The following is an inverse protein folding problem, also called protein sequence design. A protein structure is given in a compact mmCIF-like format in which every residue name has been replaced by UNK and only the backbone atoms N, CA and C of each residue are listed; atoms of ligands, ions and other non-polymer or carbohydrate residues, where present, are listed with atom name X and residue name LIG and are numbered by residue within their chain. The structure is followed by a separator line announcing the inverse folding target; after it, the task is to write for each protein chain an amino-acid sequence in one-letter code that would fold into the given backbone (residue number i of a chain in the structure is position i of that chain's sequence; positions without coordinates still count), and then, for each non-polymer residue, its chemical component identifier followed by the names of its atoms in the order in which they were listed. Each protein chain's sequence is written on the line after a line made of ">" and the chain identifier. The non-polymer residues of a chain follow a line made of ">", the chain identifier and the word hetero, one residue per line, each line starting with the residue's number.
data_IF_843105384633
#
_entry.id   IF_843105384633
#
_cell.length_a   1.000
_cell.length_b   1.000
_cell.length_c   1.000
_cell.angle_alpha   90.00
_cell.angle_beta   90.00
_cell.angle_gamma   90.00
#
_symmetry.space_group_name_H-M   'P 1'
#
loop_
_entity.id
_entity.type
_entity.pdbx_description
1 polymer ?
#
# COMPACT_ATOMS: atom_id res chain seq x y z
N UNK A 1 -14.60 -3.24 -30.86
CA UNK A 1 -15.55 -2.53 -31.77
C UNK A 1 -16.21 -1.00 -32.14
N UNK A 2 -15.72 0.28 -32.07
CA UNK A 2 -16.06 1.63 -32.19
C UNK A 2 -17.65 1.78 -32.98
N UNK A 3 -18.64 1.71 -31.86
CA UNK A 3 -19.76 2.01 -32.46
C UNK A 3 -20.05 3.33 -33.03
N UNK A 4 -20.17 3.74 -34.20
CA UNK A 4 -20.03 4.81 -35.22
C UNK A 4 -20.98 5.36 -34.60
N UNK A 5 -21.57 6.27 -34.03
CA UNK A 5 -22.33 7.25 -33.73
C UNK A 5 -23.63 7.07 -34.75
N UNK A 6 -24.82 7.14 -35.00
CA UNK A 6 -25.73 7.13 -35.87
C UNK A 6 -26.67 7.92 -35.23
N UNK A 7 -26.61 9.21 -35.59
CA UNK A 7 -27.66 10.37 -35.68
C UNK A 7 -29.53 9.97 -36.07
N UNK A 8 -30.31 9.88 -34.95
CA UNK A 8 -31.38 9.87 -35.55
C UNK A 8 -32.14 11.03 -36.12
N UNK A 9 -33.29 10.45 -36.74
CA UNK A 9 -33.86 11.32 -38.15
C UNK A 9 -34.87 12.58 -37.13
N UNK A 10 -34.65 12.84 -35.98
CA UNK A 10 -35.40 13.88 -35.32
C UNK A 10 -34.41 14.78 -34.41
N UNK A 11 -33.18 14.71 -34.52
CA UNK A 11 -32.12 15.36 -34.11
C UNK A 11 -32.08 15.47 -32.43
N UNK A 12 -32.83 14.51 -32.03
CA UNK A 12 -32.83 14.03 -30.10
C UNK A 12 -31.87 12.80 -29.89
N UNK A 13 -30.11 12.47 -29.30
CA UNK A 13 -29.77 11.32 -29.33
C UNK A 13 -30.71 9.94 -29.15
N UNK A 14 -30.75 8.86 -29.72
CA UNK A 14 -30.87 7.46 -28.61
C UNK A 14 -30.43 7.36 -27.91
N UNK A 15 -31.89 7.59 -26.59
CA UNK A 15 -31.24 6.43 -25.47
C UNK A 15 -30.55 4.97 -25.91
N UNK A 16 -29.55 5.07 -25.24
CA UNK A 16 -28.27 3.53 -25.47
C UNK A 16 -28.60 2.78 -24.81
N UNK A 17 -30.08 2.07 -24.50
CA UNK A 17 -30.00 1.48 -23.18
C UNK A 17 -28.73 0.06 -23.82
N UNK A 18 -27.83 0.03 -23.11
CA UNK A 18 -26.99 -1.45 -23.66
C UNK A 18 -28.04 -2.60 -22.76
N UNK A 19 -28.27 -3.10 -23.71
CA UNK A 19 -28.75 -4.62 -23.42
C UNK A 19 -27.65 -5.67 -23.71
N UNK A 20 -26.66 -5.72 -23.55
CA UNK A 20 -25.68 -6.85 -23.70
C UNK A 20 -25.86 -7.42 -22.17
N UNK A 21 -25.48 -8.60 -22.14
CA UNK A 21 -24.89 -9.58 -21.03
C UNK A 21 -24.52 -8.69 -19.63
N UNK A 22 -24.75 -8.54 -18.78
CA UNK A 22 -24.61 -8.08 -17.39
C UNK A 22 -23.95 -8.84 -16.15
N UNK A 23 -23.08 -9.39 -15.83
CA UNK A 23 -22.35 -10.09 -15.15
C UNK A 23 -22.30 -9.40 -13.84
N UNK A 24 -23.33 -10.23 -12.93
CA UNK A 24 -23.48 -9.11 -11.63
C UNK A 24 -23.36 -10.32 -10.62
N UNK A 25 -21.48 -9.88 -10.63
CA UNK A 25 -20.45 -10.71 -9.71
C UNK A 25 -20.04 -9.44 -9.18
N UNK A 26 -19.79 -9.85 -7.65
CA UNK A 26 -18.74 -8.62 -6.82
C UNK A 26 -17.29 -9.00 -6.62
N UNK A 27 -17.00 -8.10 -6.84
CA UNK A 27 -15.03 -8.29 -6.69
C UNK A 27 -15.24 -7.61 -5.20
N UNK A 28 -14.34 -8.32 -3.77
CA UNK A 28 -14.36 -7.48 -2.96
C UNK A 28 -13.07 -6.03 -3.43
N UNK A 29 -12.20 -6.80 -4.02
CA UNK A 29 -10.77 -5.69 -3.86
C UNK A 29 -11.40 -4.89 -5.28
N UNK A 30 -10.42 -3.96 -5.21
CA UNK A 30 -10.05 -2.86 -6.65
C UNK A 30 -8.49 -2.65 -6.17
N UNK A 31 -7.96 -1.72 -7.49
CA UNK A 31 -6.58 -1.74 -7.34
C UNK A 31 -6.34 -0.20 -7.00
N UNK A 32 -5.77 0.40 -6.43
CA UNK A 32 -5.25 1.89 -6.28
C UNK A 32 -4.84 2.83 -6.47
N UNK A 33 -3.48 1.75 -6.78
CA UNK A 33 -2.26 2.19 -7.35
C UNK A 33 -1.53 2.86 -5.99
N UNK A 34 -0.52 3.51 -6.56
CA UNK A 34 0.37 4.23 -5.23
C UNK A 34 1.74 3.66 -5.58
N UNK A 35 2.79 4.00 -5.13
CA UNK A 35 4.11 3.54 -5.41
C UNK A 35 4.87 4.40 -3.96
N UNK A 36 5.48 3.49 -3.39
CA UNK A 36 6.30 3.31 -2.13
C UNK A 36 7.90 3.49 -2.37
N UNK A 37 8.60 3.84 -2.11
CA UNK A 37 10.13 3.50 -2.01
C UNK A 37 11.08 3.41 -0.45
N UNK A 38 11.60 2.95 -0.09
CA UNK A 38 12.72 2.90 1.20
C UNK A 38 14.24 2.52 0.80
N UNK A 39 14.60 3.65 1.77
CA UNK A 39 16.11 3.01 1.65
C UNK A 39 16.25 3.45 2.99
N UNK A 40 17.51 2.06 3.34
CA UNK A 40 17.48 2.41 4.44
C UNK A 40 19.50 3.25 4.52
N UNK A 41 19.99 4.38 4.93
CA UNK A 41 21.35 4.91 5.23
C UNK A 41 21.99 4.24 6.87
N UNK A 42 23.17 4.70 6.79
CA UNK A 42 23.62 4.34 8.14
C UNK A 42 23.20 4.94 9.20
N UNK A 43 22.70 6.16 9.42
CA UNK A 43 22.15 6.64 10.52
C UNK A 43 21.07 7.32 10.58
N UNK A 44 20.15 7.07 9.06
CA UNK A 44 18.80 7.45 8.63
C UNK A 44 18.35 6.22 8.09
N UNK A 45 16.83 6.56 7.98
CA UNK A 45 15.96 5.81 6.84
C UNK A 45 14.91 6.52 6.24
N UNK A 46 15.10 6.48 4.95
CA UNK A 46 14.00 7.22 4.14
C UNK A 46 13.10 6.44 3.68
N UNK A 47 11.45 7.15 3.69
CA UNK A 47 10.23 6.27 3.12
C UNK A 47 9.41 7.43 2.34
N UNK A 48 9.29 7.42 1.14
CA UNK A 48 8.83 7.86 0.25
C UNK A 48 7.82 7.81 -0.27
N UNK A 49 6.72 8.15 -0.66
CA UNK A 49 5.63 7.76 -1.42
C UNK A 49 4.68 8.77 -2.53
N UNK A 50 4.40 8.68 -3.99
CA UNK A 50 3.25 9.24 -4.74
C UNK A 50 2.55 9.88 -3.59
N UNK A 51 1.06 10.64 -4.00
CA UNK A 51 0.06 11.23 -3.15
C UNK A 51 -1.07 10.93 -4.04
N UNK A 52 -1.03 10.52 -5.27
CA UNK A 52 -2.34 10.21 -6.41
C UNK A 52 -3.44 8.81 -5.60
N UNK A 53 -4.43 9.27 -5.60
CA UNK A 53 -5.27 8.12 -5.20
C UNK A 53 -6.37 7.86 -6.39
N UNK A 54 -6.41 6.56 -7.37
CA UNK A 54 -7.11 5.88 -8.51
C UNK A 54 -7.88 5.09 -8.64
N UNK A 55 -8.81 5.08 -9.16
CA UNK A 55 -9.32 3.87 -9.58
C UNK A 55 -10.05 3.69 -10.78
N UNK A 56 -9.70 2.60 -11.05
CA UNK A 56 -9.83 2.81 -12.97
C UNK A 56 -9.04 3.94 -13.69
N UNK A 57 -9.99 4.41 -14.34
CA UNK A 57 -9.71 5.49 -15.13
C UNK A 57 -10.11 6.99 -14.95
N UNK A 58 -10.14 7.00 -13.32
CA UNK A 58 -10.58 8.37 -12.38
C UNK A 58 -9.35 8.66 -11.71
N UNK A 59 -9.47 9.57 -11.35
CA UNK A 59 -8.01 10.22 -9.90
C UNK A 59 -9.44 10.53 -9.00
N UNK A 60 -9.55 9.71 -7.73
CA UNK A 60 -10.21 10.32 -6.43
C UNK A 60 -9.96 11.58 -6.26
N UNK A 61 -8.64 11.53 -5.71
CA UNK A 61 -7.85 12.28 -4.95
C UNK A 61 -6.37 12.44 -5.56
N UNK A 62 -5.63 13.89 -5.23
CA UNK A 62 -4.10 14.28 -5.65
C UNK A 62 -3.35 14.23 -4.75
N UNK A 63 -3.46 14.42 -3.46
CA UNK A 63 -3.13 14.45 -1.65
C UNK A 63 -3.56 13.58 -1.13
N UNK A 64 -3.32 12.25 -1.05
CA UNK A 64 -3.62 10.99 -0.02
C UNK A 64 -1.96 10.44 -0.10
N UNK A 65 -1.29 11.18 1.09
CA UNK A 65 0.20 10.15 1.03
C UNK A 65 -0.21 8.44 1.94
N UNK A 66 0.63 7.62 1.36
CA UNK A 66 1.06 6.15 2.18
C UNK A 66 2.20 6.03 3.00
N UNK A 67 2.38 7.11 3.58
CA UNK A 67 3.25 7.39 4.40
C UNK A 67 2.67 7.28 5.93
N UNK A 68 3.02 6.25 6.41
CA UNK A 68 2.14 6.49 7.99
C UNK A 68 3.44 6.66 9.25
N UNK A 69 2.98 7.49 10.00
CA UNK A 69 4.06 7.83 10.84
C UNK A 69 3.65 6.58 12.36
N UNK A 70 4.40 5.53 12.65
CA UNK A 70 4.13 4.72 13.71
C UNK A 70 4.70 5.00 14.98
N UNK A 71 5.93 5.09 15.10
CA UNK A 71 6.71 5.65 16.33
C UNK A 71 7.50 7.07 15.90
N UNK A 72 8.40 7.25 16.63
CA UNK A 72 9.15 8.61 16.44
C UNK A 72 10.41 8.37 15.51
N UNK A 73 10.71 6.53 15.26
CA UNK A 73 11.88 6.10 14.62
C UNK A 73 11.32 5.18 13.54
N UNK A 74 10.14 5.10 13.57
CA UNK A 74 9.51 4.20 12.32
C UNK A 74 8.28 4.79 11.52
N UNK A 75 8.39 4.57 10.30
CA UNK A 75 7.00 4.61 8.99
C UNK A 75 7.12 4.05 8.65
N UNK A 76 5.23 3.36 8.12
CA UNK A 76 5.71 2.19 6.85
C UNK A 76 4.44 3.04 5.65
N UNK A 77 5.02 2.84 4.63
CA UNK A 77 4.32 3.00 3.49
C UNK A 77 3.16 1.97 3.22
N UNK A 78 2.05 2.16 2.41
CA UNK A 78 1.04 1.04 2.61
C UNK A 78 1.21 1.32 0.87
N UNK A 79 0.82 0.67 -0.15
CA UNK A 79 0.01 0.65 -1.34
C UNK A 79 -0.35 -0.44 -1.92
N UNK A 80 -1.67 -0.39 -2.95
CA UNK A 80 -2.40 -1.58 -3.44
C UNK A 80 -4.21 -1.36 -3.22
N UNK A 81 -4.77 -2.20 -2.43
CA UNK A 81 -6.27 -1.28 -2.09
C UNK A 81 -5.99 -0.19 -0.95
N UNK A 82 -7.07 0.32 -1.58
CA UNK A 82 -7.35 1.56 -0.36
C UNK A 82 -8.23 0.96 1.10
N UNK A 83 -8.49 0.56 0.71
CA UNK A 83 -9.37 0.09 1.94
C UNK A 83 -8.66 -1.02 2.69
N UNK A 84 -8.22 -1.52 2.52
CA UNK A 84 -7.22 -2.58 3.49
C UNK A 84 -6.34 -1.44 4.20
N UNK A 85 -5.55 -0.52 3.44
CA UNK A 85 -4.51 0.31 4.01
C UNK A 85 -4.90 1.10 5.22
N UNK A 86 -6.23 1.79 5.18
CA UNK A 86 -6.83 2.27 5.94
C UNK A 86 -7.04 1.33 7.02
N UNK A 87 -7.58 -0.44 6.93
CA UNK A 87 -8.16 -0.75 8.10
C UNK A 87 -6.38 -1.29 8.95
N UNK A 88 -5.66 -1.89 7.86
CA UNK A 88 -4.29 -2.07 8.72
C UNK A 88 -3.67 -0.93 9.52
N UNK A 89 -3.54 0.10 8.94
CA UNK A 89 -2.97 1.21 9.77
C UNK A 89 -3.32 1.69 10.82
N UNK A 90 -4.92 1.31 11.06
CA UNK A 90 -5.80 1.58 12.65
C UNK A 90 -5.50 0.34 13.19
N UNK A 91 -5.21 -0.71 12.75
CA UNK A 91 -5.15 -2.22 13.59
C UNK A 91 -3.50 -2.22 14.09
N UNK A 92 -2.32 -1.85 13.59
CA UNK A 92 -0.96 -1.41 13.84
C UNK A 92 -1.04 -0.67 14.95
N UNK A 93 -1.85 0.77 14.72
CA UNK A 93 -1.97 1.73 15.78
C UNK A 93 -2.32 1.62 16.90
N UNK A 94 -3.21 0.37 17.24
CA UNK A 94 -3.94 -0.33 18.44
C UNK A 94 -3.23 -0.84 18.70
N UNK A 95 -2.73 -1.54 18.36
CA UNK A 95 -1.31 -3.05 18.61
C UNK A 95 -0.06 -2.39 19.24
N UNK A 96 0.36 -1.25 18.44
CA UNK A 96 1.08 -0.25 19.33
C UNK A 96 0.97 0.35 20.51
N UNK A 97 0.30 1.01 20.52
CA UNK A 97 -0.21 1.64 21.84
C UNK A 97 -0.54 0.52 23.25
N UNK A 98 -1.68 -0.85 22.93
CA UNK A 98 -1.61 -1.86 23.79
C UNK A 98 -0.33 -2.52 24.12
N UNK A 99 0.76 -2.35 23.11
CA UNK A 99 2.05 -3.17 23.53
C UNK A 99 2.47 -2.33 24.70
N UNK A 100 2.77 -0.70 24.16
CA UNK A 100 3.11 0.32 25.14
C UNK A 100 2.40 0.50 26.74
N UNK A 101 1.59 0.31 26.38
CA UNK A 101 0.73 0.15 27.85
C UNK A 101 1.29 -1.04 28.73
N UNK A 102 1.47 -2.53 27.84
CA UNK A 102 2.24 -3.61 28.73
C UNK A 102 3.35 -3.40 29.04
N UNK A 103 4.13 -3.22 28.37
CA UNK A 103 5.27 -3.36 28.54
C UNK A 103 6.04 -1.58 29.17
N UNK A 104 5.32 -0.91 29.18
CA UNK A 104 6.17 0.39 29.25
C UNK A 104 7.33 1.12 28.71
N UNK A 105 7.01 0.12 27.58
CA UNK A 105 8.19 0.85 25.91
C UNK A 105 7.69 0.80 24.52
N UNK A 106 8.15 1.50 23.91
CA UNK A 106 7.81 1.56 22.48
C UNK A 106 8.43 0.19 21.93
N UNK A 107 7.74 -0.31 20.75
CA UNK A 107 8.32 -0.95 20.16
C UNK A 107 9.22 -0.55 18.96
N UNK A 108 10.28 -1.94 19.07
CA UNK A 108 11.12 -1.41 18.08
C UNK A 108 11.19 -1.66 16.55
N UNK A 109 11.73 -1.24 15.35
CA UNK A 109 11.10 -1.50 13.77
C UNK A 109 11.07 -3.00 13.50
N UNK A 110 12.19 -3.91 13.96
CA UNK A 110 12.02 -5.28 13.40
C UNK A 110 10.79 -5.69 14.76
N UNK A 111 10.43 -5.48 15.50
CA UNK A 111 9.40 -5.86 16.77
C UNK A 111 8.06 -5.48 15.85
N UNK A 112 8.11 -4.72 15.33
CA UNK A 112 7.01 -3.99 14.20
C UNK A 112 6.86 -4.72 13.01
N UNK A 113 8.05 -5.39 12.38
CA UNK A 113 7.73 -6.09 11.64
C UNK A 113 7.60 -7.91 11.88
N UNK A 114 7.91 -7.69 12.58
CA UNK A 114 7.43 -9.23 13.35
C UNK A 114 6.33 -9.20 13.64
N UNK A 115 5.30 -8.25 14.00
CA UNK A 115 4.43 -8.03 14.67
C UNK A 115 3.63 -7.89 13.20
N UNK A 116 3.83 -7.42 12.33
CA UNK A 116 2.73 -7.01 10.86
C UNK A 116 2.89 -8.46 9.99
N UNK A 117 3.66 -8.96 10.16
CA UNK A 117 3.77 -10.78 9.39
C UNK A 117 2.99 -11.37 10.32
N UNK A 118 2.27 -11.81 11.42
CA UNK A 118 1.45 -12.58 11.85
C UNK A 118 0.47 -11.77 11.82
N UNK A 119 -0.04 -10.54 11.62
CA UNK A 119 -0.98 -9.66 11.19
C UNK A 119 -1.57 -10.14 10.16
N UNK A 120 -0.81 -9.98 9.01
CA UNK A 120 -1.28 -10.25 7.40
C UNK A 120 -1.36 -11.93 7.32
N UNK A 121 -0.85 -12.53 8.31
CA UNK A 121 -0.87 -13.96 7.90
C UNK A 121 -2.19 -14.33 8.63
N UNK A 122 -2.33 -13.71 9.60
CA UNK A 122 -3.83 -14.25 10.08
C UNK A 122 -4.95 -14.01 9.40
N UNK A 123 -4.54 -13.32 8.05
CA UNK A 123 -6.25 -13.23 7.41
C UNK A 123 -5.59 -14.38 6.02
N UNK A 124 -4.33 -15.36 5.97
CA UNK A 124 -4.13 -15.92 4.64
C UNK A 124 -5.04 -16.39 3.97
N UNK A 125 -6.41 -16.69 4.11
CA UNK A 125 -7.61 -17.45 3.05
C UNK A 125 -8.39 -16.14 2.54
N UNK A 126 -8.39 -15.11 3.25
CA UNK A 126 -8.85 -13.77 2.36
C UNK A 126 -8.15 -12.46 2.67
N UNK A 127 -6.63 -12.53 2.43
CA UNK A 127 -5.63 -11.98 2.52
C UNK A 127 -5.85 -10.12 2.38
N UNK A 128 -5.00 -9.07 3.57
CA UNK A 128 -5.23 -8.09 2.55
C UNK A 128 -4.24 -7.99 1.38
N UNK A 129 -5.19 -6.67 0.28
CA UNK A 129 -4.49 -6.64 -0.58
C UNK A 129 -3.24 -5.17 -0.74
N UNK A 130 -2.29 -5.42 -0.33
CA UNK A 130 -1.07 -4.43 0.18
C UNK A 130 0.11 -4.99 0.43
N UNK A 131 0.39 -4.24 -0.17
CA UNK A 131 2.07 -4.40 0.07
C UNK A 131 2.81 -2.98 0.48
N UNK A 132 3.08 -3.98 1.62
CA UNK A 132 4.02 -2.70 3.00
C UNK A 132 5.70 -2.65 2.74
N UNK A 133 5.59 -1.56 3.25
CA UNK A 133 7.11 -1.17 3.68
C UNK A 133 7.61 -0.49 4.82
N UNK A 134 8.26 -0.95 5.89
CA UNK A 134 8.41 -0.48 6.80
C UNK A 134 10.10 0.28 7.46
N UNK A 135 10.33 1.56 7.00
CA UNK A 135 11.49 2.49 7.66
C UNK A 135 11.67 2.89 8.93
N UNK A 136 12.93 2.95 9.49
CA UNK A 136 12.89 3.27 10.50
C UNK A 136 14.81 3.01 10.72
N UNK A 137 14.79 3.04 11.80
CA UNK A 137 15.95 3.16 12.81
C UNK A 137 15.52 1.59 13.43
N UNK A 138 17.43 0.17 13.46
CA UNK A 138 17.20 -0.42 14.54
C UNK A 138 17.67 0.26 15.81
N UNK A 139 17.95 -0.86 16.77
CA UNK A 139 18.18 -0.14 18.27
C UNK A 139 19.44 0.04 18.24
N UNK A 140 20.57 -0.43 16.83
CA UNK A 140 21.92 0.51 16.89
C UNK A 140 21.62 2.06 16.59
N UNK A 141 21.10 2.59 16.16
CA UNK A 141 20.75 3.56 15.21
C UNK A 141 20.73 3.68 14.23
N UNK A 142 21.14 2.13 13.03
CA UNK A 142 21.21 2.16 11.53
C UNK A 142 20.08 2.21 10.95
N UNK A 143 19.54 2.43 9.45
CA UNK A 143 18.88 2.00 9.16
C UNK A 143 18.28 1.21 8.17
N UNK A 144 16.85 0.35 8.54
CA UNK A 144 16.38 -0.10 8.22
C UNK A 144 14.85 -0.75 7.71
N UNK A 145 14.91 -1.22 6.12
CA UNK A 145 14.28 -1.02 5.77
C UNK A 145 14.00 -2.73 5.82
N UNK A 146 12.41 -2.90 5.94
CA UNK A 146 11.55 -4.42 6.00
C UNK A 146 10.50 -4.13 4.65
N UNK A 147 10.64 -4.95 3.74
CA UNK A 147 9.63 -5.14 2.65
C UNK A 147 8.56 -6.26 2.84
N UNK A 148 7.38 -6.33 2.73
CA UNK A 148 6.79 -7.22 2.95
C UNK A 148 5.57 -7.42 1.73
N UNK A 149 5.09 -8.92 1.33
CA UNK A 149 4.30 -9.61 0.65
C UNK A 149 2.83 -9.66 1.14
N UNK A 150 1.70 -9.41 0.32
CA UNK A 150 0.43 -9.71 0.91
C UNK A 150 -0.11 -10.55 2.12
N UNK A 151 0.83 -11.71 2.04
CA UNK A 151 0.56 -12.80 3.24
C UNK A 151 1.60 -12.84 4.31
N UNK A 152 2.58 -11.92 4.65
CA UNK A 152 3.05 -11.70 5.57
C UNK A 152 4.50 -12.62 5.93
N UNK A 153 5.07 -12.31 4.33
CA UNK A 153 6.38 -13.11 4.20
C UNK A 153 7.12 -11.59 4.48
N UNK A 154 8.48 -11.75 5.09
CA UNK A 154 9.44 -10.54 4.87
C UNK A 154 10.97 -10.26 5.07
N UNK A 155 11.50 -9.65 4.95
CA UNK A 155 12.91 -9.45 4.66
C UNK A 155 13.58 -8.30 4.94
N UNK A 156 14.45 -7.99 5.61
CA UNK A 156 15.28 -6.53 5.90
C UNK A 156 15.94 -6.81 4.70
N UNK A 157 15.84 -5.82 4.27
CA UNK A 157 16.81 -4.82 2.89
C UNK A 157 17.55 -3.66 2.98
N UNK A 158 17.97 -3.37 1.96
CA UNK A 158 19.04 -1.77 2.27
C UNK A 158 17.98 -0.89 1.38
N UNK A 159 17.11 -1.43 0.73
CA UNK A 159 16.24 -0.27 -0.01
C UNK A 159 15.72 -1.61 -0.84
N UNK A 160 14.48 -0.76 -0.96
CA UNK A 160 13.25 -1.48 -1.72
C UNK A 160 11.90 -0.93 -2.13
N UNK A 161 11.56 -1.10 -3.62
CA UNK A 161 10.67 0.18 -4.18
C UNK A 161 9.14 -1.02 -3.96
N UNK A 162 7.91 -0.79 -4.09
CA UNK A 162 6.79 -1.64 -3.65
C UNK A 162 5.83 -0.63 -4.31
N UNK A 163 4.78 -0.93 -4.74
CA UNK A 163 3.73 -0.92 -5.75
C UNK A 163 3.33 -0.81 -7.10
N UNK A 164 2.89 0.04 -8.15
CA UNK A 164 2.47 0.01 -9.42
C UNK A 164 3.98 0.42 -9.87
N UNK A 165 4.78 0.97 -9.81
CA UNK A 165 6.07 1.60 -10.20
C UNK A 165 7.17 0.55 -10.10
N UNK A 166 7.27 -0.12 -8.96
CA UNK A 166 8.19 -1.09 -8.07
C UNK A 166 9.06 -1.75 -9.28
N UNK A 167 8.78 -2.34 -10.64
CA UNK A 167 9.26 -2.79 -11.12
C UNK A 167 10.19 -1.68 -12.08
N UNK A 168 9.88 -0.65 -12.33
CA UNK A 168 10.62 0.56 -13.08
C UNK A 168 12.29 1.23 -12.00
N UNK A 169 11.35 1.46 -10.75
CA UNK A 169 12.23 1.65 -9.44
C UNK A 169 13.31 0.74 -9.28
N UNK A 170 13.34 -0.39 -8.94
CA UNK A 170 14.14 -1.49 -8.30
C UNK A 170 15.29 -1.48 -9.56
N UNK A 171 14.87 -1.90 -10.32
CA UNK A 171 16.33 -1.66 -11.18
C UNK A 171 17.27 -0.71 -11.35
N UNK A 172 17.01 0.44 -11.36
CA UNK A 172 17.33 2.22 -10.68
C UNK A 172 18.59 1.76 -9.51
N UNK A 173 17.61 1.11 -8.38
CA UNK A 173 18.43 1.38 -7.34
C UNK A 173 19.10 0.36 -6.96
N UNK A 174 19.00 -0.86 -7.85
CA UNK A 174 20.12 -2.19 -7.83
C UNK A 174 21.32 -1.60 -8.73
N UNK A 175 21.28 -0.80 -9.50
CA UNK A 175 22.49 0.10 -10.33
C UNK A 175 23.75 0.54 -9.35
N UNK A 176 24.26 0.39 -8.30
CA UNK A 176 24.81 0.33 -7.16
C UNK A 176 26.22 0.63 -7.64
#
# INVERSE_FOLDING_TARGET
>A
MLSTQAFGENGKMKEYHYTGPVEHKFSPYAFNGGTVLAVAGEDFALVASDTRLSEGYSIHSRDSPKCYKLTDQTVIGCSGFHGDCLTLTKIIDARLKMYKHANNKTMTSGAIAAMLSTILYGRRFFPYYVYNIIGGLDEEGRGAVYSFDPVGSYQRDAYKAGGSASAMLQPLLDNQ
#
